data_IF_958614192572
#
_entry.id   IF_958614192572
#
_cell.length_a   1.000
_cell.length_b   1.000
_cell.length_c   1.000
_cell.angle_alpha   90.00
_cell.angle_beta   90.00
_cell.angle_gamma   90.00
#
_symmetry.space_group_name_H-M   'P 1'
#
loop_
_entity.id
_entity.type
_entity.pdbx_description
1 polymer ?
#
# COMPACT_ATOMS: atom_id res chain seq x y z
N UNK A 1 -31.77 -5.54 -1.78
CA UNK A 1 -30.60 -4.51 -2.50
C UNK A 1 -29.34 -5.50 -1.23
N UNK A 2 -28.64 -5.97 -2.27
CA UNK A 2 -27.62 -7.08 -1.39
C UNK A 2 -26.76 -5.73 -1.42
N UNK A 3 -26.07 -5.71 -0.03
CA UNK A 3 -24.73 -5.25 0.60
C UNK A 3 -23.85 -5.60 0.13
N UNK A 4 -23.16 -6.31 -0.80
CA UNK A 4 -21.95 -6.64 -1.16
C UNK A 4 -20.73 -5.97 -0.60
N UNK A 5 -20.12 -6.61 0.97
CA UNK A 5 -19.43 -5.80 0.79
C UNK A 5 -18.19 -6.37 0.18
N UNK A 6 -17.84 -5.40 -0.78
CA UNK A 6 -16.38 -5.36 -1.40
C UNK A 6 -15.31 -5.74 -0.75
N UNK A 7 -15.12 -7.01 -1.14
CA UNK A 7 -13.83 -7.97 0.14
C UNK A 7 -12.44 -6.69 0.30
N UNK A 8 -11.88 -5.80 0.91
CA UNK A 8 -10.71 -5.54 0.59
C UNK A 8 -9.39 -6.72 1.15
N UNK A 9 -7.99 -6.52 0.53
CA UNK A 9 -7.04 -7.49 0.49
C UNK A 9 -6.04 -6.14 0.91
N UNK A 10 -4.89 -6.77 1.49
CA UNK A 10 -3.81 -6.10 1.71
C UNK A 10 -2.37 -7.03 0.88
N UNK A 11 -1.33 -5.80 0.40
CA UNK A 11 -0.12 -6.78 -0.36
C UNK A 11 0.95 -6.43 0.68
N UNK A 12 1.78 -7.10 1.13
CA UNK A 12 2.81 -6.81 2.00
C UNK A 12 4.17 -7.08 1.43
N UNK A 13 5.20 -6.14 0.76
CA UNK A 13 5.90 -6.21 -0.03
C UNK A 13 7.28 -6.07 1.37
N UNK A 14 8.01 -7.29 0.77
CA UNK A 14 9.64 -7.86 1.35
C UNK A 14 10.31 -7.75 0.47
N UNK A 15 12.01 -8.07 1.04
CA UNK A 15 12.95 -8.15 0.44
C UNK A 15 14.17 -7.20 0.86
N UNK A 16 15.52 -7.35 0.22
CA UNK A 16 16.28 -6.74 1.01
C UNK A 16 16.42 -5.63 0.40
N UNK A 17 17.33 -4.74 1.43
CA UNK A 17 17.37 -3.13 1.19
C UNK A 17 17.84 -2.53 -0.73
N UNK A 18 17.21 -1.49 -0.37
CA UNK A 18 17.51 -1.17 -2.46
C UNK A 18 16.84 -2.37 -3.22
N UNK A 19 16.11 -3.45 -2.60
CA UNK A 19 15.61 -4.46 -3.73
C UNK A 19 14.37 -3.56 -4.69
N UNK A 20 14.48 -2.27 -4.62
CA UNK A 20 12.49 -1.84 -5.53
C UNK A 20 11.46 -1.90 -5.42
N UNK A 21 11.21 -2.35 -3.55
CA UNK A 21 9.79 -2.34 -3.02
C UNK A 21 9.34 -0.94 -3.42
N UNK A 22 10.04 -0.01 -3.18
CA UNK A 22 8.56 1.13 -3.05
C UNK A 22 8.64 1.42 -4.79
N UNK A 23 9.37 1.24 -5.74
CA UNK A 23 8.94 1.27 -7.02
C UNK A 23 7.96 0.54 -7.39
N UNK A 24 8.56 -0.70 -6.99
CA UNK A 24 6.82 -1.60 -7.42
C UNK A 24 6.10 -1.30 -6.44
N UNK A 25 5.78 -1.03 -5.33
CA UNK A 25 4.62 -0.70 -4.99
C UNK A 25 3.52 0.68 -5.83
N UNK A 26 4.65 1.96 -6.02
CA UNK A 26 4.26 3.05 -6.72
C UNK A 26 3.36 2.22 -8.23
N UNK A 27 4.17 1.61 -8.92
CA UNK A 27 3.97 0.97 -10.44
C UNK A 27 2.66 0.15 -9.71
N UNK A 28 2.13 -0.45 -9.25
CA UNK A 28 1.26 -1.42 -8.82
C UNK A 28 -0.05 -0.84 -8.56
N UNK A 29 0.13 0.84 -7.46
CA UNK A 29 -0.76 1.56 -6.85
C UNK A 29 -1.35 2.50 -8.10
N UNK A 30 -0.40 2.86 -9.26
CA UNK A 30 -1.37 3.19 -10.61
C UNK A 30 -1.72 2.11 -11.35
N UNK A 31 -1.40 0.70 -11.66
CA UNK A 31 -1.74 0.10 -12.06
C UNK A 31 -3.65 -0.27 -12.00
N UNK A 32 -3.22 -0.39 -10.49
CA UNK A 32 -5.18 -0.80 -9.65
C UNK A 32 -6.09 0.38 -9.93
N UNK A 33 -5.39 1.54 -9.67
CA UNK A 33 -6.20 2.86 -9.55
C UNK A 33 -6.64 2.61 -11.16
N UNK A 34 -5.69 2.80 -12.07
CA UNK A 34 -6.38 2.74 -13.36
C UNK A 34 -7.43 1.60 -13.88
N UNK A 35 -7.08 0.55 -13.55
CA UNK A 35 -8.43 -0.47 -13.02
C UNK A 35 -9.79 0.08 -11.96
N UNK A 36 -9.85 1.84 -11.77
CA UNK A 36 -10.59 1.84 -10.58
C UNK A 36 -10.92 0.95 -9.36
N UNK A 37 -9.68 0.39 -9.17
CA UNK A 37 -9.30 0.25 -7.50
C UNK A 37 -9.08 1.25 -6.54
N UNK A 38 -9.62 1.31 -5.37
CA UNK A 38 -9.01 2.29 -4.33
C UNK A 38 -7.43 1.61 -4.19
N UNK A 39 -6.44 1.98 -4.09
CA UNK A 39 -5.30 1.86 -3.27
C UNK A 39 -5.07 2.72 -2.41
N UNK A 40 -4.51 2.65 -1.07
CA UNK A 40 -3.68 3.24 -0.45
C UNK A 40 -2.34 2.61 -0.44
N UNK A 41 -1.53 3.34 0.04
CA UNK A 41 0.36 2.95 -0.14
C UNK A 41 0.73 3.04 1.44
N UNK A 42 0.79 2.49 1.96
CA UNK A 42 1.69 2.64 3.58
C UNK A 42 3.09 2.28 3.58
N UNK A 43 3.67 3.17 3.72
CA UNK A 43 5.05 3.10 3.57
C UNK A 43 5.42 3.30 4.98
N UNK A 44 5.69 2.38 5.45
CA UNK A 44 6.49 1.91 7.11
C UNK A 44 7.58 3.95 7.77
N UNK A 45 8.07 3.74 6.72
CA UNK A 45 8.86 5.10 7.32
C UNK A 45 8.49 6.25 7.52
N UNK A 46 7.56 6.33 6.63
CA UNK A 46 6.73 7.64 7.19
C UNK A 46 5.56 7.28 7.90
N UNK A 47 5.24 5.69 7.95
CA UNK A 47 4.01 5.58 9.30
C UNK A 47 5.28 6.00 10.35
N UNK A 48 6.33 5.38 10.53
CA UNK A 48 6.96 5.50 12.04
C UNK A 48 6.72 7.00 12.53
N UNK A 49 7.37 7.79 11.09
CA UNK A 49 7.18 9.51 12.11
C UNK A 49 5.73 9.76 12.32
N UNK A 50 4.45 9.15 12.04
CA UNK A 50 3.37 9.23 12.58
C UNK A 50 2.83 9.03 13.60
N UNK A 51 2.99 7.39 13.35
CA UNK A 51 2.54 6.28 14.77
C UNK A 51 3.61 6.14 15.99
N UNK A 52 4.54 6.57 15.52
CA UNK A 52 5.61 6.51 16.83
C UNK A 52 6.39 8.38 16.70
N UNK A 53 5.60 9.41 16.76
CA UNK A 53 6.66 10.52 17.01
C UNK A 53 7.89 10.74 17.97
N UNK A 54 7.79 9.97 19.33
CA UNK A 54 8.51 9.79 19.89
C UNK A 54 9.19 8.53 20.36
N UNK A 55 10.56 7.95 19.57
CA UNK A 55 10.95 6.60 20.08
C UNK A 55 11.06 5.98 21.02
#
# INVERSE_FOLDING_TARGET
>A
MSNESKDGFALWLTGLPASGKTSLAHALRLQLAERGIRVALLDSDRLRRILTPQP
#
